data_IF_655471660548
#
_entry.id   IF_655471660548
#
_cell.length_a   1.000
_cell.length_b   1.000
_cell.length_c   1.000
_cell.angle_alpha   90.00
_cell.angle_beta   90.00
_cell.angle_gamma   90.00
#
_symmetry.space_group_name_H-M   'P 1'
#
loop_
_entity.id
_entity.type
_entity.pdbx_description
1 polymer ?
#
# COMPACT_ATOMS: atom_id res chain seq x y z
N UNK A 1 10.90 -5.15 -9.34
CA UNK A 1 10.27 -4.42 -8.13
C UNK A 1 9.66 -3.39 -9.18
N UNK A 2 10.68 -2.69 -9.86
CA UNK A 2 10.17 -0.93 -10.27
C UNK A 2 8.54 -1.26 -11.02
N UNK A 3 8.67 -2.58 -11.97
CA UNK A 3 7.21 -2.40 -12.53
C UNK A 3 5.90 -2.57 -12.05
N UNK A 4 6.48 -3.57 -10.05
CA UNK A 4 5.23 -3.38 -9.09
C UNK A 4 4.85 -1.92 -8.99
N UNK A 5 5.77 -1.13 -8.18
CA UNK A 5 5.58 -0.13 -7.69
C UNK A 5 5.24 1.18 -8.97
N UNK A 6 5.32 1.11 -9.79
CA UNK A 6 5.08 1.49 -11.00
C UNK A 6 3.02 1.40 -11.09
N UNK A 7 3.20 0.05 -11.17
CA UNK A 7 1.49 -0.20 -11.76
C UNK A 7 0.64 -0.01 -9.71
N UNK A 8 0.74 -0.15 -9.17
CA UNK A 8 0.37 0.27 -7.48
C UNK A 8 0.48 1.86 -7.93
N UNK A 9 1.44 2.70 -8.17
CA UNK A 9 1.33 4.07 -8.08
C UNK A 9 0.14 4.44 -9.40
N UNK A 10 -0.14 3.74 -10.23
CA UNK A 10 -0.86 4.22 -11.51
C UNK A 10 -2.28 3.73 -10.92
N UNK A 11 -2.32 2.45 -10.04
CA UNK A 11 -3.81 2.35 -9.51
C UNK A 11 -4.53 2.99 -8.63
N UNK A 12 -3.70 3.50 -7.53
CA UNK A 12 -3.75 4.26 -7.08
C UNK A 12 -4.56 5.87 -6.57
N UNK A 13 -3.94 6.06 -8.43
CA UNK A 13 -4.53 7.34 -8.89
C UNK A 13 -5.90 8.10 -8.92
N UNK A 14 -6.66 7.21 -9.14
CA UNK A 14 -7.95 7.19 -9.36
C UNK A 14 -9.14 6.37 -8.01
N UNK A 15 -8.33 6.23 -6.82
CA UNK A 15 -8.90 6.11 -5.56
C UNK A 15 -8.47 6.65 -4.55
N UNK A 16 -9.33 6.59 -3.49
CA UNK A 16 -9.72 7.67 -2.25
C UNK A 16 -8.31 7.15 -1.55
N UNK A 17 -7.28 7.68 -1.77
CA UNK A 17 -6.15 7.44 -1.34
C UNK A 17 -4.96 9.00 -1.52
N UNK A 18 -4.55 8.97 -0.04
CA UNK A 18 -4.02 10.26 -0.28
C UNK A 18 -2.11 10.26 -0.48
N UNK A 19 -1.74 9.25 -0.14
CA UNK A 19 -0.63 8.55 -0.10
C UNK A 19 -0.82 6.97 -0.14
N UNK A 20 0.25 6.78 -0.52
CA UNK A 20 0.78 4.98 -0.59
C UNK A 20 2.27 4.62 -0.41
N UNK A 21 2.56 3.83 0.40
CA UNK A 21 3.80 3.53 0.46
C UNK A 21 3.96 1.72 0.51
N UNK A 22 5.38 1.28 -0.36
CA UNK A 22 6.29 0.74 0.54
C UNK A 22 6.94 -0.02 1.36
N UNK A 23 5.99 -0.92 2.33
CA UNK A 23 6.92 -1.50 3.21
C UNK A 23 7.53 -3.17 3.52
N UNK A 24 8.00 -3.14 4.68
CA UNK A 24 8.34 -4.53 4.85
C UNK A 24 9.14 -5.41 4.10
N UNK A 25 9.13 -6.78 3.47
CA UNK A 25 10.32 -7.35 3.12
C UNK A 25 10.59 -6.75 1.95
N UNK A 26 9.77 -6.35 1.15
CA UNK A 26 9.70 -5.66 -0.52
C UNK A 26 10.38 -4.38 -0.43
N UNK A 27 10.67 -3.59 0.82
CA UNK A 27 11.46 -2.26 0.85
C UNK A 27 12.53 -2.86 1.22
N UNK A 28 13.50 -3.66 1.98
CA UNK A 28 14.14 -4.30 2.21
C UNK A 28 15.32 -4.71 1.39
N UNK A 29 14.40 -5.37 -0.11
CA UNK A 29 15.08 -5.62 -1.40
C UNK A 29 15.12 -7.35 -0.51
N UNK A 30 14.71 -7.89 0.10
CA UNK A 30 14.75 -9.44 0.48
C UNK A 30 13.71 -10.42 -0.29
N UNK A 31 13.01 -9.64 -0.68
CA UNK A 31 11.90 -10.32 -1.25
C UNK A 31 11.59 -11.41 -2.60
N UNK A 32 11.27 -12.38 -1.90
CA UNK A 32 11.19 -13.59 -2.76
C UNK A 32 10.39 -13.52 -3.48
N UNK A 33 10.25 -14.67 -4.62
CA UNK A 33 9.02 -14.45 -6.13
C UNK A 33 7.64 -15.00 -5.05
N UNK A 34 7.55 -15.42 -4.21
CA UNK A 34 6.68 -15.77 -3.35
C UNK A 34 6.31 -15.09 -2.54
N UNK A 35 6.74 -13.43 -1.69
CA UNK A 35 6.51 -12.90 -1.09
C UNK A 35 5.66 -12.16 -0.84
N UNK A 36 4.80 -11.70 -0.40
CA UNK A 36 3.83 -10.70 0.02
C UNK A 36 4.11 -9.31 -0.14
N UNK A 37 3.34 -8.31 -0.77
CA UNK A 37 3.48 -6.75 -1.03
C UNK A 37 2.48 -6.43 0.11
N UNK A 38 3.74 -5.78 0.94
CA UNK A 38 3.35 -4.76 2.10
C UNK A 38 2.65 -3.41 1.30
N UNK A 39 1.85 -3.26 1.46
CA UNK A 39 1.34 -1.30 1.21
C UNK A 39 0.66 -0.67 2.21
N UNK A 40 1.27 0.46 2.51
CA UNK A 40 0.42 1.16 3.84
C UNK A 40 -0.18 2.34 2.83
N UNK A 41 -1.24 2.59 3.20
CA UNK A 41 -2.14 3.69 2.41
C UNK A 41 -2.68 4.68 3.47
N UNK A 42 -2.64 5.95 3.11
CA UNK A 42 -2.90 7.22 4.03
C UNK A 42 -4.14 7.30 2.89
N UNK A 43 -5.63 6.91 3.97
CA UNK A 43 -6.83 6.78 3.25
C UNK A 43 -7.43 7.94 3.03
N UNK A 44 -8.37 8.45 2.45
CA UNK A 44 -9.30 9.74 1.94
C UNK A 44 -10.38 9.52 2.82
N UNK A 45 -10.69 9.96 3.52
CA UNK A 45 -12.08 9.77 4.43
C UNK A 45 -12.62 10.71 3.88
N UNK A 46 -12.53 11.87 3.23
CA UNK A 46 -12.96 13.01 3.48
C UNK A 46 -14.31 13.14 1.43
N UNK A 47 -12.88 11.61 0.66
CA UNK A 47 -13.16 11.88 -0.69
C UNK A 47 -14.13 10.42 -0.86
N UNK A 48 -14.34 9.80 -0.16
CA UNK A 48 -14.95 8.46 0.10
C UNK A 48 -14.76 6.94 0.47
N UNK A 49 -13.26 7.45 1.13
CA UNK A 49 -13.22 6.30 1.50
C UNK A 49 -13.50 5.45 2.49
N UNK A 50 -14.06 4.37 2.72
CA UNK A 50 -14.69 3.08 3.70
C UNK A 50 -14.26 2.25 3.78
N UNK A 51 -14.58 1.44 4.19
CA UNK A 51 -14.14 -0.13 4.65
C UNK A 51 -14.23 -1.37 3.27
N UNK A 52 -15.47 -0.66 2.37
CA UNK A 52 -15.62 -1.59 1.65
C UNK A 52 -14.60 -1.08 0.13
N UNK A 53 -14.29 0.31 0.02
CA UNK A 53 -13.73 0.70 -0.89
C UNK A 53 -11.74 -0.20 -0.68
N UNK A 54 -11.78 0.31 0.50
CA UNK A 54 -10.49 -0.18 1.27
C UNK A 54 -10.41 -1.85 0.97
N UNK A 55 -11.74 -2.73 1.31
CA UNK A 55 -11.36 -4.38 0.62
C UNK A 55 -11.48 -4.42 -0.67
N UNK A 56 -12.30 -3.80 -1.68
CA UNK A 56 -12.18 -3.62 -2.89
C UNK A 56 -10.60 -3.47 -3.60
N UNK A 57 -10.29 -2.48 -3.03
CA UNK A 57 -8.63 -1.83 -3.49
C UNK A 57 -7.46 -3.29 -3.02
N UNK A 58 -7.74 -3.82 -2.29
CA UNK A 58 -7.08 -5.04 -2.05
C UNK A 58 -7.26 -6.30 -2.81
N UNK A 59 -8.39 -6.31 -3.01
CA UNK A 59 -8.73 -7.58 -3.85
C UNK A 59 -7.94 -7.06 -5.44
N UNK A 60 -8.15 -5.78 -5.88
CA UNK A 60 -7.85 -5.21 -7.21
C UNK A 60 -6.66 -4.92 -7.35
N UNK A 61 -5.24 -5.03 -6.17
CA UNK A 61 -3.93 -4.90 -6.36
C UNK A 61 -3.63 -6.22 -6.18
N UNK A 62 -4.08 -7.12 -5.86
CA UNK A 62 -3.94 -8.61 -5.51
C UNK A 62 -3.77 -9.13 -7.44
N UNK A 63 -4.75 -8.71 -7.39
CA UNK A 63 -5.26 -9.57 -9.07
C UNK A 63 -4.14 -8.22 -10.33
N UNK A 64 -4.34 -7.37 -10.08
CA UNK A 64 -3.17 -6.26 -11.19
C UNK A 64 -1.51 -6.73 -10.97
N UNK A 65 -1.43 -6.93 -9.53
CA UNK A 65 0.12 -7.19 -9.42
C UNK A 65 0.24 -8.64 -9.63
N UNK A 66 -0.66 -9.66 -8.97
CA UNK A 66 -0.09 -11.83 -9.76
C UNK A 66 0.40 -11.60 -8.08
N UNK A 67 -0.18 -11.31 -7.35
CA UNK A 67 0.87 -11.45 -6.39
C UNK A 67 -0.18 -11.08 -4.95
N UNK A 68 -0.18 -11.67 -3.66
CA UNK A 68 -0.85 -11.12 -2.64
C UNK A 68 -0.27 -9.96 -2.41
N UNK A 69 -0.89 -8.87 -1.75
CA UNK A 69 -0.77 -7.72 -1.29
C UNK A 69 -1.54 -7.92 0.13
N UNK A 70 -0.53 -7.50 0.91
CA UNK A 70 -0.96 -6.95 2.41
C UNK A 70 -1.48 -5.48 2.63
N UNK A 71 -2.51 -4.83 2.28
CA UNK A 71 -2.97 -3.63 2.23
C UNK A 71 -3.50 -3.06 4.08
N UNK A 72 -2.67 -2.02 4.41
CA UNK A 72 -2.53 -1.30 5.74
C UNK A 72 -3.13 -0.08 5.64
N UNK A 73 -4.08 0.28 6.30
CA UNK A 73 -4.48 1.49 6.39
C UNK A 73 -3.34 2.11 8.11
N UNK A 74 -2.72 3.48 7.37
CA UNK A 74 -1.83 4.25 8.36
C UNK A 74 -3.04 4.30 9.14
N UNK A 75 -4.02 4.82 9.57
CA UNK A 75 -4.80 5.05 10.94
C UNK A 75 -5.23 3.94 11.76
N UNK A 76 -5.35 2.61 11.04
CA UNK A 76 -5.35 1.26 12.08
C UNK A 76 -3.71 1.13 12.20
N UNK A 77 -2.75 1.60 12.24
CA UNK A 77 -1.78 1.35 12.64
C UNK A 77 -1.36 1.33 14.29
N UNK A 78 -0.75 -0.01 14.50
CA UNK A 78 -0.45 0.53 16.29
C UNK A 78 0.72 1.51 16.73
N UNK A 79 0.90 2.23 17.80
CA UNK A 79 1.53 3.23 18.21
C UNK A 79 2.84 2.24 18.51
N UNK A 80 2.89 1.28 18.78
CA UNK A 80 3.99 0.59 18.85
C UNK A 80 4.85 0.26 17.52
N UNK A 81 4.04 -0.02 16.56
CA UNK A 81 4.84 -0.56 15.01
C UNK A 81 4.95 0.39 14.12
N UNK A 82 4.00 1.77 14.08
CA UNK A 82 4.71 2.80 13.59
C UNK A 82 5.71 3.52 13.52
N UNK A 83 6.09 3.60 14.83
CA UNK A 83 7.77 4.22 13.98
C UNK A 83 8.57 3.72 13.08
N UNK A 84 8.91 1.77 13.84
CA UNK A 84 9.60 0.93 12.98
C UNK A 84 8.81 1.17 11.50
N UNK A 85 7.78 1.25 10.98
CA UNK A 85 7.33 1.24 9.34
C UNK A 85 7.61 2.69 8.92
N UNK A 86 7.56 3.50 9.52
CA UNK A 86 7.75 5.14 8.84
C UNK A 86 9.36 4.95 8.83
N UNK A 87 10.24 4.08 9.72
CA UNK A 87 11.86 4.50 9.33
C UNK A 87 11.88 3.21 8.05
N UNK A 88 11.30 2.33 7.44
CA UNK A 88 11.53 1.43 6.55
C UNK A 88 10.51 1.56 5.67
N UNK A 89 9.64 2.09 5.66
CA UNK A 89 8.28 2.84 4.50
C UNK A 89 9.37 3.65 2.84
N UNK A 90 8.68 3.05 1.99
CA UNK A 90 9.45 3.95 0.31
C UNK A 90 8.23 4.52 -0.04
N UNK A 91 8.21 5.56 -0.29
CA UNK A 91 6.53 6.61 -0.73
C UNK A 91 6.93 6.10 -2.47
N UNK A 92 5.55 5.22 -2.83
CA UNK A 92 5.38 4.95 -4.16
C UNK A 92 4.33 5.95 -4.96
N UNK A 93 3.52 6.35 -4.01
CA UNK A 93 2.38 7.34 -4.42
C UNK A 93 1.38 8.17 -3.59
N UNK A 94 1.87 9.83 -4.33
CA UNK A 94 1.89 10.90 -3.24
C UNK A 94 0.22 11.61 -4.14
N UNK A 95 -0.81 11.79 -4.13
CA UNK A 95 -2.11 12.72 -4.58
C UNK A 95 -1.23 14.15 -4.38
N UNK A 96 -1.30 14.57 -5.83
CA UNK A 96 -0.87 16.45 -5.72
C UNK A 96 -1.86 16.75 -5.63
#
# INVERSE_FOLDING_TARGET
>A
MEQIIQKAAQFFRDKPVKRAYLFGSAARGERTAESDVDILVDLDYENGADFFAFIDMQEALTELLQTKVDLVSSNGLSSFIKPQIDQEKQLIYEKI
#
